data_IF_800759604453
#
_entry.id   IF_800759604453
#
_cell.length_a   1.000
_cell.length_b   1.000
_cell.length_c   1.000
_cell.angle_alpha   90.00
_cell.angle_beta   90.00
_cell.angle_gamma   90.00
#
_symmetry.space_group_name_H-M   'P 1'
#
loop_
_entity.id
_entity.type
_entity.pdbx_description
1 polymer ?
#
# COMPACT_ATOMS: atom_id res chain seq x y z
N UNK A 1 27.24 3.10 19.49
CA UNK A 1 25.86 3.28 19.71
C UNK A 1 25.12 3.46 18.83
N UNK A 2 23.85 1.90 18.54
CA UNK A 2 23.40 1.71 17.86
C UNK A 2 22.33 3.20 16.62
N UNK A 3 22.67 2.89 16.00
CA UNK A 3 22.01 3.55 14.71
C UNK A 3 20.92 3.93 14.79
N UNK A 4 20.28 2.88 14.67
CA UNK A 4 18.64 2.34 15.13
C UNK A 4 18.51 3.21 15.86
N UNK A 5 18.70 3.21 17.36
CA UNK A 5 18.03 3.49 18.68
C UNK A 5 18.05 4.78 17.93
N UNK A 6 18.94 5.60 17.99
CA UNK A 6 18.96 6.79 17.67
C UNK A 6 17.76 7.68 16.60
N UNK A 7 17.79 6.80 15.23
CA UNK A 7 16.50 7.39 14.66
C UNK A 7 14.76 7.08 14.94
N UNK A 8 15.30 5.81 15.43
CA UNK A 8 13.79 4.66 15.41
C UNK A 8 13.12 5.17 16.64
N UNK A 9 14.34 5.46 18.21
CA UNK A 9 13.94 5.43 19.16
C UNK A 9 12.60 6.28 19.41
N UNK A 10 13.24 8.06 19.54
CA UNK A 10 11.93 9.30 19.30
C UNK A 10 11.07 9.27 18.74
N UNK A 11 10.29 8.59 17.47
CA UNK A 11 9.31 7.87 16.94
C UNK A 11 8.42 6.61 17.59
N UNK A 12 9.22 5.72 17.66
CA UNK A 12 8.58 4.65 18.94
C UNK A 12 8.01 4.52 20.32
N UNK A 13 9.48 4.73 20.82
CA UNK A 13 9.14 4.94 22.04
C UNK A 13 7.96 5.63 22.35
N UNK A 14 7.07 6.88 21.95
CA UNK A 14 6.34 7.26 22.81
C UNK A 14 5.09 6.43 21.70
N UNK A 15 5.16 5.11 21.24
CA UNK A 15 3.81 4.65 20.60
C UNK A 15 3.50 3.46 21.38
N UNK A 16 2.35 3.36 21.28
CA UNK A 16 1.83 1.56 22.16
C UNK A 16 2.05 0.63 20.83
N UNK A 17 2.13 -0.17 21.46
CA UNK A 17 2.34 -1.50 20.86
C UNK A 17 1.78 -1.43 19.40
N UNK A 18 0.58 -1.59 19.91
CA UNK A 18 -0.97 -1.43 18.70
C UNK A 18 -0.66 -0.83 18.06
N UNK A 19 -0.60 0.83 17.99
CA UNK A 19 0.03 1.39 16.99
C UNK A 19 0.89 1.86 16.05
N UNK A 20 2.34 0.81 16.78
CA UNK A 20 3.13 0.70 15.96
C UNK A 20 2.98 -0.60 15.07
N UNK A 21 2.20 -1.63 15.60
CA UNK A 21 2.17 -2.88 14.82
C UNK A 21 1.06 -2.34 13.46
N UNK A 22 0.07 -1.68 14.17
CA UNK A 22 -0.87 -0.53 12.93
C UNK A 22 -0.23 0.27 11.76
N UNK A 23 0.72 0.96 12.13
CA UNK A 23 1.56 1.45 11.13
C UNK A 23 2.68 0.86 10.53
N UNK A 24 2.95 -0.50 10.89
CA UNK A 24 4.02 -1.02 10.03
C UNK A 24 3.31 -2.00 9.21
N UNK A 25 2.29 -2.51 9.98
CA UNK A 25 0.94 -3.30 8.66
C UNK A 25 0.78 -2.31 7.74
N UNK A 26 0.49 -1.28 7.45
CA UNK A 26 0.56 -0.06 6.93
C UNK A 26 1.21 0.20 5.99
N UNK A 27 2.54 0.40 6.64
CA UNK A 27 3.96 0.71 5.46
C UNK A 27 4.35 -0.81 4.69
N UNK A 28 4.07 -1.70 5.38
CA UNK A 28 4.35 -3.05 4.32
C UNK A 28 3.46 -3.36 3.21
N UNK A 29 1.64 -2.99 3.35
CA UNK A 29 1.49 -2.88 2.44
C UNK A 29 1.38 -1.53 1.17
N UNK A 30 1.57 -0.49 1.46
CA UNK A 30 2.14 0.57 0.61
C UNK A 30 2.65 -0.69 -0.72
N UNK A 31 3.89 -0.58 -0.66
CA UNK A 31 4.82 -1.27 -1.95
C UNK A 31 3.74 -2.71 -2.51
N UNK A 32 2.79 -3.38 -2.06
CA UNK A 32 2.20 -4.04 -2.81
C UNK A 32 1.04 -3.55 -3.26
N UNK A 33 0.53 -2.55 -2.72
CA UNK A 33 -1.03 -1.95 -3.21
C UNK A 33 -0.63 -1.02 -4.92
N UNK A 34 1.07 -0.31 -4.70
CA UNK A 34 1.45 0.10 -6.04
C UNK A 34 1.99 -1.10 -6.88
N UNK A 35 2.69 -1.81 -6.43
CA UNK A 35 2.95 -3.52 -7.56
C UNK A 35 1.23 -3.74 -7.93
N UNK A 36 0.23 -4.06 -7.26
CA UNK A 36 -1.38 -4.62 -8.29
C UNK A 36 -1.52 -2.85 -8.86
N UNK A 37 -1.85 -1.99 -8.52
CA UNK A 37 -2.07 -0.93 -9.45
C UNK A 37 -0.78 -0.92 -10.75
N UNK A 38 0.10 -0.73 -10.49
CA UNK A 38 1.10 -0.62 -11.65
C UNK A 38 0.95 -2.29 -12.40
N UNK A 39 0.68 -3.68 -12.20
CA UNK A 39 0.29 -4.87 -12.73
C UNK A 39 -0.99 -4.58 -13.34
N UNK A 40 -2.28 -3.68 -12.81
CA UNK A 40 -3.42 -3.54 -13.39
C UNK A 40 -3.21 -2.48 -14.59
N UNK A 41 -4.28 -2.64 -15.34
CA UNK A 41 -4.12 -1.48 -16.85
C UNK A 41 -4.13 -0.12 -16.20
N UNK A 42 -4.54 0.86 -17.04
CA UNK A 42 -4.22 2.16 -16.33
C UNK A 42 -5.87 2.42 -15.78
N UNK A 43 -6.77 1.42 -16.85
CA UNK A 43 -8.31 1.70 -16.70
C UNK A 43 -8.62 0.93 -14.81
N UNK A 44 -7.86 -0.16 -14.77
CA UNK A 44 -8.65 -1.01 -13.57
C UNK A 44 -7.38 -0.67 -12.26
N UNK A 45 -6.76 0.06 -12.30
CA UNK A 45 -5.89 0.40 -11.03
C UNK A 45 -6.41 0.62 -9.84
N UNK A 46 -7.74 1.39 -9.58
CA UNK A 46 -8.35 1.47 -9.09
C UNK A 46 -9.09 0.49 -8.24
N UNK A 47 -9.16 -0.67 -8.53
CA UNK A 47 -9.13 -2.47 -8.00
C UNK A 47 -7.83 -2.09 -7.20
N UNK A 48 -6.86 -1.72 -7.28
CA UNK A 48 -6.24 -2.27 -6.75
C UNK A 48 -6.34 -2.32 -4.77
N UNK A 49 -6.90 -1.36 -4.19
CA UNK A 49 -7.48 -1.43 -3.02
C UNK A 49 -8.76 -2.80 -2.51
N UNK A 50 -9.03 -2.87 -3.49
CA UNK A 50 -9.95 -4.11 -3.28
C UNK A 50 -9.20 -5.87 -3.44
N UNK A 51 -8.51 -5.68 -4.03
CA UNK A 51 -7.26 -6.79 -4.16
C UNK A 51 -6.75 -6.76 -3.21
N UNK A 52 -6.24 -5.99 -2.61
CA UNK A 52 -5.12 -5.95 -1.46
C UNK A 52 -5.84 -5.67 -0.06
N UNK A 53 -7.39 -5.43 -0.40
CA UNK A 53 -8.24 -6.09 1.02
C UNK A 53 -8.28 -7.16 0.93
N UNK A 54 -9.11 -7.60 0.13
CA UNK A 54 -8.88 -9.65 -0.51
C UNK A 54 -7.82 -10.30 0.37
N UNK A 55 -6.48 -9.89 -0.33
CA UNK A 55 -4.97 -10.42 0.26
C UNK A 55 -5.03 -10.11 1.71
N UNK A 56 -5.34 -9.38 2.55
CA UNK A 56 -5.38 -8.99 3.86
C UNK A 56 -6.06 -9.91 4.45
N UNK A 57 -7.49 -9.70 3.89
CA UNK A 57 -8.75 -10.63 4.65
C UNK A 57 -7.60 -12.45 4.62
N UNK A 58 -7.60 -12.94 3.54
CA UNK A 58 -7.26 -13.98 3.12
C UNK A 58 -5.90 -14.44 4.16
N UNK A 59 -4.99 -13.61 4.53
CA UNK A 59 -3.62 -13.35 5.32
C UNK A 59 -4.45 -13.56 6.55
N UNK A 60 -5.25 -13.24 7.17
CA UNK A 60 -5.81 -13.11 8.43
C UNK A 60 -6.92 -14.45 8.73
N UNK A 61 -7.56 -14.82 7.64
CA UNK A 61 -8.30 -16.18 7.80
C UNK A 61 -7.10 -17.04 8.16
N UNK A 62 -5.92 -17.46 7.22
CA UNK A 62 -5.06 -18.25 7.24
C UNK A 62 -4.72 -18.43 8.91
N UNK A 63 -3.40 -17.06 9.30
CA UNK A 63 -3.40 -16.86 10.67
C UNK A 63 -4.89 -17.41 11.65
N UNK A 64 -5.75 -17.18 11.40
CA UNK A 64 -6.92 -18.04 12.62
C UNK A 64 -6.77 -19.41 12.79
N UNK A 65 -6.32 -20.14 11.78
CA UNK A 65 -5.73 -21.50 11.48
C UNK A 65 -4.37 -21.75 12.84
N UNK A 66 -3.52 -20.76 12.88
CA UNK A 66 -2.40 -20.93 13.73
C UNK A 66 -2.99 -20.76 15.38
N UNK A 67 -2.28 -21.78 16.21
CA UNK A 67 -2.65 -22.15 17.52
C UNK A 67 -2.19 -20.62 17.96
N UNK A 68 -2.98 -19.88 18.90
CA UNK A 68 -2.37 -18.72 19.71
C UNK A 68 -2.15 -17.52 19.07
N UNK A 69 -2.36 -17.85 17.41
CA UNK A 69 -2.77 -16.02 16.64
C UNK A 69 -4.34 -15.48 17.16
N UNK A 70 -4.52 -14.86 17.75
CA UNK A 70 -5.67 -14.05 17.61
C UNK A 70 -5.57 -12.61 16.17
N UNK A 71 -7.20 -13.31 15.41
CA UNK A 71 -7.59 -11.98 14.50
C UNK A 71 -7.78 -10.83 14.73
N UNK A 72 -7.16 -10.04 14.32
CA UNK A 72 -7.26 -8.69 13.79
C UNK A 72 -8.12 -7.62 13.16
N UNK A 73 -8.94 -7.41 12.94
CA UNK A 73 -9.70 -6.91 12.02
C UNK A 73 -9.09 -5.56 11.97
N UNK A 74 -8.34 -4.85 13.15
CA UNK A 74 -7.69 -3.84 12.71
C UNK A 74 -6.37 -3.59 11.91
N UNK A 75 -5.85 -4.58 11.52
CA UNK A 75 -4.92 -5.57 10.88
C UNK A 75 -5.23 -5.37 9.21
N UNK A 76 -6.35 -5.82 9.30
CA UNK A 76 -7.07 -5.75 7.60
C UNK A 76 -7.37 -4.03 7.23
N UNK A 77 -7.83 -3.66 8.01
CA UNK A 77 -8.22 -1.96 8.06
C UNK A 77 -6.62 -1.27 7.53
N UNK A 78 -5.59 -1.16 8.18
CA UNK A 78 -4.31 -0.74 8.16
C UNK A 78 -3.44 -1.33 6.97
N UNK A 79 -3.85 -2.77 6.70
CA UNK A 79 -3.23 -3.24 5.57
C UNK A 79 -3.82 -2.77 4.57
N UNK A 80 -5.07 -2.32 4.17
CA UNK A 80 -5.90 -1.92 3.41
C UNK A 80 -5.35 -0.19 3.36
N UNK A 81 -5.69 0.48 3.92
CA UNK A 81 -4.87 2.30 4.15
C UNK A 81 -3.53 1.93 3.27
N UNK A 82 -2.48 1.21 3.53
CA UNK A 82 -1.03 0.65 3.01
C UNK A 82 -1.66 0.60 1.43
N UNK A 83 -2.43 -0.10 1.22
CA UNK A 83 -2.69 -0.66 0.13
C UNK A 83 -3.49 0.90 -1.21
N UNK A 84 -4.69 1.09 -0.45
CA UNK A 84 -4.88 2.37 -0.99
C UNK A 84 -3.88 4.04 -1.17
N UNK A 85 -3.12 4.06 -0.53
CA UNK A 85 -2.04 5.12 -0.44
C UNK A 85 -0.65 4.55 -1.62
N UNK A 86 -0.56 3.12 -1.76
CA UNK A 86 0.56 2.93 -2.61
C UNK A 86 -0.41 2.70 -3.83
N UNK A 87 -1.98 2.54 -3.99
CA UNK A 87 -2.27 2.86 -5.71
C UNK A 87 -1.84 3.64 -5.97
N UNK A 88 -2.87 4.74 -4.70
CA UNK A 88 -2.96 6.39 -5.30
C UNK A 88 -2.02 6.68 -6.02
N UNK A 89 -0.48 6.32 -5.15
CA UNK A 89 0.81 7.06 -5.52
C UNK A 89 0.80 6.50 -7.12
N UNK A 90 0.90 5.27 -7.76
CA UNK A 90 0.62 4.96 -8.79
C UNK A 90 -0.14 5.48 -9.61
N UNK A 91 -1.68 5.95 -9.33
CA UNK A 91 -2.77 6.93 -9.69
C UNK A 91 -2.33 8.40 -10.30
N UNK A 92 -1.36 8.69 -9.26
CA UNK A 92 -0.75 10.02 -9.49
C UNK A 92 0.45 9.61 -10.65
N UNK A 93 1.23 9.31 -10.36
CA UNK A 93 2.36 9.33 -11.29
C UNK A 93 2.09 9.02 -12.75
N UNK A 94 0.85 7.99 -13.10
CA UNK A 94 0.57 7.79 -14.34
C UNK A 94 -0.43 8.85 -15.18
N UNK A 95 -0.86 10.18 -14.15
CA UNK A 95 -1.01 10.95 -14.72
C UNK A 95 -0.12 12.13 -14.92
N UNK A 96 0.85 12.34 -13.94
CA UNK A 96 1.76 13.27 -14.22
C UNK A 96 2.24 13.02 -15.36
N UNK A 97 2.83 11.87 -15.25
CA UNK A 97 4.07 11.21 -16.54
C UNK A 97 2.99 11.17 -17.90
N UNK A 98 1.78 11.15 -17.97
CA UNK A 98 1.42 11.25 -19.13
C UNK A 98 2.20 11.98 -20.86
N UNK A 99 2.97 10.78 -21.63
CA UNK A 99 3.84 11.88 -22.61
C UNK A 99 2.25 12.89 -23.44
N UNK A 100 2.30 13.86 -23.17
CA UNK A 100 1.77 14.78 -23.87
C UNK A 100 2.02 14.38 -25.43
N UNK A 101 0.47 13.06 -25.97
CA UNK A 101 0.67 13.09 -27.79
C UNK A 101 0.83 14.34 -28.46
N UNK A 102 1.82 14.10 -28.88
CA UNK A 102 2.40 15.61 -29.54
C UNK A 102 1.32 15.39 -31.05
N UNK A 103 1.16 16.60 -30.79
CA UNK A 103 -0.03 17.17 -32.23
C UNK A 103 1.07 17.03 -33.56
N UNK A 104 1.70 15.83 -34.31
CA UNK A 104 1.93 16.01 -35.17
C UNK A 104 1.30 14.84 -36.18
N UNK A 105 0.24 15.30 -36.45
CA UNK A 105 -0.44 14.98 -37.79
C UNK A 105 -1.46 16.48 -38.46
N UNK A 106 -0.89 16.87 -39.58
CA UNK A 106 -1.35 18.12 -39.94
C UNK A 106 -1.13 19.25 -40.56
N UNK A 107 0.35 18.92 -41.07
CA UNK A 107 0.46 20.06 -41.46
C UNK A 107 1.50 19.35 -43.11
N UNK A 108 0.98 18.70 -43.93
CA UNK A 108 1.67 18.12 -45.30
C UNK A 108 0.64 17.48 -45.64
N UNK A 109 -0.19 18.14 -46.66
CA UNK A 109 -0.68 18.14 -48.15
C UNK A 109 -1.30 19.11 -48.68
#
# INVERSE_FOLDING_TARGET
MDFAHVFAAPLVEPMSYLQLESILNALLFVPLGAAVALALSRRLWILAPVLVFGTSFAIEHVQASIPGRVPDVQDIVWNTVGGVVGAVVVGIVRRVLRPIRRSRAGDGE
#
